data_IF_990370605281
#
_entry.id   IF_990370605281
#
_cell.length_a   1.000
_cell.length_b   1.000
_cell.length_c   1.000
_cell.angle_alpha   90.00
_cell.angle_beta   90.00
_cell.angle_gamma   90.00
#
_symmetry.space_group_name_H-M   'P 1'
#
loop_
_entity.id
_entity.type
_entity.pdbx_description
1 polymer ?
#
# COMPACT_ATOMS: atom_id res chain seq x y z
N UNK A 1 10.68 -20.92 9.09
CA UNK A 1 11.32 -21.13 7.59
C UNK A 1 11.39 -19.67 7.05
N UNK A 2 12.13 -19.63 6.95
CA UNK A 2 12.97 -18.57 6.46
C UNK A 2 13.07 -18.33 5.48
N UNK A 3 12.06 -17.68 4.37
CA UNK A 3 12.39 -17.56 2.80
C UNK A 3 13.29 -16.87 2.10
N UNK A 4 14.37 -17.97 1.48
CA UNK A 4 15.73 -17.08 1.13
C UNK A 4 15.20 -17.15 -0.28
N UNK A 5 15.04 -15.58 -0.89
CA UNK A 5 14.73 -14.70 -1.63
C UNK A 5 16.17 -14.85 -2.35
N UNK A 6 15.75 -15.23 -4.07
CA UNK A 6 17.16 -14.94 -4.89
C UNK A 6 17.63 -13.54 -4.97
N UNK A 7 18.70 -13.09 -4.49
CA UNK A 7 19.31 -11.98 -4.69
C UNK A 7 18.91 -10.98 -6.30
N UNK A 8 18.54 -9.79 -6.37
CA UNK A 8 18.10 -9.48 -7.12
C UNK A 8 19.77 -8.80 -8.00
N UNK A 9 19.53 -8.23 -8.98
CA UNK A 9 21.08 -7.93 -9.94
C UNK A 9 20.29 -6.99 -10.06
N UNK A 10 21.29 -5.50 -10.42
CA UNK A 10 20.96 -3.88 -10.70
C UNK A 10 19.44 -4.43 -12.40
N UNK A 11 20.32 -5.07 -13.05
CA UNK A 11 19.53 -5.02 -14.48
C UNK A 11 18.07 -5.96 -14.31
N UNK A 12 18.01 -6.49 -13.06
CA UNK A 12 16.49 -7.05 -12.91
C UNK A 12 15.77 -5.97 -12.10
N UNK A 13 16.39 -5.10 -11.56
CA UNK A 13 15.16 -3.73 -10.68
C UNK A 13 15.41 -2.73 -11.82
N UNK A 14 15.94 -2.64 -12.64
CA UNK A 14 15.66 -1.29 -13.74
C UNK A 14 14.93 -2.33 -14.20
N UNK A 15 14.83 -3.09 -15.01
CA UNK A 15 13.97 -3.67 -15.77
C UNK A 15 12.41 -3.46 -15.41
N UNK A 16 12.34 -4.28 -13.98
CA UNK A 16 11.20 -4.52 -12.95
C UNK A 16 10.72 -2.75 -12.99
N UNK A 17 11.37 -1.96 -12.71
CA UNK A 17 11.12 -0.39 -12.79
C UNK A 17 10.53 0.19 -13.56
N UNK A 18 11.15 -0.19 -15.35
CA UNK A 18 10.68 0.11 -16.03
C UNK A 18 8.90 -0.63 -16.45
N UNK A 19 8.79 -1.51 -16.60
CA UNK A 19 7.80 -1.92 -16.55
C UNK A 19 6.92 -1.59 -15.53
N UNK A 20 6.95 -1.33 -14.43
CA UNK A 20 5.81 -0.74 -13.36
C UNK A 20 5.81 0.77 -14.16
N UNK A 21 6.67 1.36 -14.36
CA UNK A 21 6.01 2.61 -14.80
C UNK A 21 5.24 2.46 -16.55
N UNK A 22 6.06 1.92 -17.15
CA UNK A 22 5.14 1.54 -18.43
C UNK A 22 3.52 1.10 -18.27
N UNK A 23 3.24 0.65 -17.36
CA UNK A 23 2.15 0.13 -16.52
C UNK A 23 1.16 1.33 -15.74
N UNK A 24 1.95 1.77 -15.70
CA UNK A 24 1.47 2.94 -14.53
C UNK A 24 1.06 4.10 -15.72
N UNK A 25 2.15 4.23 -16.56
CA UNK A 25 1.72 5.40 -17.68
C UNK A 25 0.48 4.89 -18.96
N UNK A 26 0.30 3.88 -19.14
CA UNK A 26 -1.08 3.17 -19.93
C UNK A 26 -2.13 3.99 -19.17
N UNK A 27 -2.42 4.44 -17.91
CA UNK A 27 -3.69 5.42 -17.39
C UNK A 27 -4.18 3.71 -16.20
N UNK A 28 -3.43 2.79 -15.97
CA UNK A 28 -3.40 1.39 -14.99
C UNK A 28 -3.46 1.77 -13.84
N UNK A 29 -4.68 2.03 -12.95
CA UNK A 29 -4.50 2.46 -11.78
C UNK A 29 -3.99 1.05 -10.67
N UNK A 30 -3.99 0.10 -11.28
CA UNK A 30 -2.99 -1.20 -10.66
C UNK A 30 -2.11 -2.02 -11.58
N UNK A 31 -1.19 -2.35 -10.78
CA UNK A 31 -0.03 -2.72 -11.60
C UNK A 31 -0.34 -4.52 -11.28
N UNK A 32 0.14 -5.25 -12.61
CA UNK A 32 -0.13 -6.72 -12.86
C UNK A 32 1.23 -7.26 -12.39
N UNK A 33 1.60 -7.82 -11.34
CA UNK A 33 2.65 -8.22 -10.85
C UNK A 33 2.76 -9.43 -11.25
N UNK A 34 2.28 -9.76 -11.73
CA UNK A 34 2.18 -11.61 -12.76
C UNK A 34 2.63 -11.67 -13.94
N UNK A 35 2.83 -10.20 -14.88
CA UNK A 35 3.08 -10.05 -15.87
C UNK A 35 4.32 -9.50 -15.50
N UNK A 36 4.66 -8.86 -14.72
CA UNK A 36 6.35 -8.35 -14.72
C UNK A 36 7.25 -9.27 -13.46
N UNK A 37 6.35 -10.38 -13.06
CA UNK A 37 7.36 -11.32 -13.15
C UNK A 37 7.77 -12.17 -13.77
N UNK A 38 7.18 -12.55 -14.72
CA UNK A 38 7.45 -13.53 -15.52
C UNK A 38 8.67 -12.75 -16.81
N UNK A 39 8.86 -11.41 -16.47
CA UNK A 39 9.62 -10.93 -17.00
C UNK A 39 11.05 -10.44 -16.47
N UNK A 40 11.05 -10.90 -15.05
CA UNK A 40 12.55 -10.65 -14.59
C UNK A 40 12.50 -12.07 -13.56
N UNK A 41 11.61 -13.21 -13.97
CA UNK A 41 12.16 -14.96 -13.60
C UNK A 41 12.50 -14.42 -11.74
N UNK A 42 11.19 -13.94 -11.46
CA UNK A 42 11.04 -13.89 -9.93
C UNK A 42 9.42 -13.79 -9.76
N UNK A 43 9.48 -14.00 -8.16
CA UNK A 43 8.02 -14.29 -7.95
C UNK A 43 7.20 -13.15 -7.90
N UNK A 44 5.73 -12.41 -8.33
CA UNK A 44 4.95 -11.66 -8.39
C UNK A 44 5.23 -11.00 -6.47
N UNK A 45 5.00 -11.74 -5.44
CA UNK A 45 5.37 -11.07 -4.26
C UNK A 45 6.99 -10.62 -3.83
N UNK A 46 7.94 -11.15 -4.95
CA UNK A 46 8.90 -10.78 -4.40
C UNK A 46 9.40 -8.84 -5.12
N UNK A 47 8.55 -9.06 -6.48
CA UNK A 47 8.55 -7.82 -6.81
C UNK A 47 7.84 -6.86 -6.21
N UNK A 48 6.78 -6.94 -5.82
CA UNK A 48 5.66 -6.37 -5.15
C UNK A 48 6.28 -5.91 -3.68
N UNK A 49 7.13 -6.74 -2.97
CA UNK A 49 8.32 -6.52 -1.87
C UNK A 49 9.30 -5.53 -1.86
N UNK A 50 9.73 -5.47 -3.31
CA UNK A 50 10.61 -4.75 -3.83
C UNK A 50 10.72 -3.23 -4.30
N UNK A 51 9.82 -3.13 -4.96
CA UNK A 51 8.93 -1.60 -5.15
C UNK A 51 8.59 -0.95 -3.79
N UNK A 52 7.84 -1.92 -3.33
CA UNK A 52 7.68 -1.35 -1.86
C UNK A 52 8.77 -0.73 -1.04
N UNK A 53 9.70 -1.60 -1.04
CA UNK A 53 10.57 -0.98 -0.23
C UNK A 53 11.49 -0.04 -0.96
N UNK A 54 11.39 0.12 -2.55
CA UNK A 54 12.05 1.34 -2.76
C UNK A 54 10.92 2.58 -2.61
N UNK A 55 9.66 2.09 -2.60
CA UNK A 55 9.22 3.31 -2.96
C UNK A 55 9.26 3.77 -1.28
N UNK A 56 8.99 2.83 0.00
CA UNK A 56 9.80 4.05 1.28
C UNK A 56 11.28 4.79 1.56
N UNK A 57 11.83 4.07 0.73
CA UNK A 57 13.42 4.82 0.68
C UNK A 57 13.58 5.95 -0.21
N UNK A 58 12.65 5.82 -1.14
CA UNK A 58 12.58 7.79 -1.92
C UNK A 58 11.79 8.04 -1.39
N UNK A 59 11.08 7.97 -0.35
CA UNK A 59 10.61 9.06 0.44
C UNK A 59 11.69 9.14 1.86
N UNK A 60 12.58 9.78 1.52
CA UNK A 60 13.85 10.17 2.65
C UNK A 60 13.04 11.97 2.93
N UNK A 61 12.02 12.10 3.34
CA UNK A 61 11.06 12.33 4.31
C UNK A 61 10.12 11.49 5.03
N UNK A 62 9.65 10.83 5.86
CA UNK A 62 9.36 10.00 5.91
C UNK A 62 8.13 10.56 7.27
N UNK A 63 8.32 11.38 7.17
CA UNK A 63 7.96 11.79 8.47
C UNK A 63 6.89 13.08 8.64
N UNK A 64 6.75 13.67 6.97
CA UNK A 64 5.23 14.34 6.74
C UNK A 64 4.28 13.63 6.22
N UNK A 65 4.44 12.77 5.10
CA UNK A 65 3.22 12.31 3.75
C UNK A 65 2.51 11.22 4.85
N UNK A 66 2.73 10.99 5.78
CA UNK A 66 1.92 9.53 6.65
C UNK A 66 1.12 10.45 7.19
N UNK A 67 1.19 11.73 7.56
CA UNK A 67 0.03 11.93 8.19
C UNK A 67 -1.00 12.76 6.79
N UNK A 68 -0.81 13.27 5.97
CA UNK A 68 -1.64 13.90 5.32
C UNK A 68 -2.88 12.33 4.20
N UNK A 69 -2.11 11.34 4.07
CA UNK A 69 -3.69 10.23 3.63
C UNK A 69 -4.16 9.78 4.48
N UNK A 70 -4.40 10.21 6.07
CA UNK A 70 -5.03 9.92 6.92
C UNK A 70 -5.92 10.64 7.56
N UNK A 71 -5.96 12.39 6.95
CA UNK A 71 -6.67 13.31 7.37
C UNK A 71 -7.88 13.36 6.69
N UNK A 72 -8.30 12.56 5.77
CA UNK A 72 -9.87 12.28 5.36
C UNK A 72 -10.60 11.55 6.08
N UNK A 73 -9.51 10.44 6.94
CA UNK A 73 -10.67 9.63 7.79
C UNK A 73 -10.81 10.40 9.51
N UNK A 74 -10.35 11.27 9.68
CA UNK A 74 -10.02 12.12 11.10
C UNK A 74 -11.36 13.04 11.05
N UNK A 75 -11.90 13.17 9.81
CA UNK A 75 -13.02 14.22 9.55
C UNK A 75 -14.18 14.07 9.60
N UNK A 76 -14.58 12.64 9.90
CA UNK A 76 -15.95 12.43 10.63
C UNK A 76 -16.21 13.27 11.88
N UNK A 77 -16.91 14.40 11.44
CA UNK A 77 -18.01 14.75 12.27
C UNK A 77 -18.82 14.03 13.23
N UNK A 78 -18.57 13.96 14.27
CA UNK A 78 -19.21 13.37 15.49
C UNK A 78 -20.14 14.08 15.20
N UNK A 79 -21.11 13.92 14.25
CA UNK A 79 -22.81 14.01 14.53
C UNK A 79 -23.30 13.39 15.66
N UNK A 80 -24.05 14.21 16.54
CA UNK A 80 -24.39 13.62 17.82
C UNK A 80 -25.38 12.69 17.71
N UNK A 81 -25.41 11.66 17.40
CA UNK A 81 -26.43 10.51 17.82
C UNK A 81 -26.40 10.26 19.41
N UNK A 82 -27.48 11.61 19.95
CA UNK A 82 -28.32 11.40 21.24
C UNK A 82 -28.89 10.26 21.03
N UNK A 83 -28.50 8.88 21.55
CA UNK A 83 -29.23 8.02 22.16
C UNK A 83 -29.66 8.02 23.45
N UNK A 84 -30.71 8.24 23.09
CA UNK A 84 -31.62 8.70 24.39
C UNK A 84 -32.16 7.16 24.84
N UNK A 85 -31.62 6.78 26.15
CA UNK A 85 -32.05 5.35 26.85
C UNK A 85 -33.14 5.85 27.89
N UNK A 86 -34.28 6.09 28.02
CA UNK A 86 -34.92 6.32 28.55
C UNK A 86 -35.79 5.09 28.82
N UNK A 87 -34.95 4.28 29.62
CA UNK A 87 -35.08 3.21 30.16
C UNK A 87 -35.52 3.21 31.55
N UNK A 88 -36.53 3.38 31.70
CA UNK A 88 -37.84 3.70 33.01
C UNK A 88 -37.62 2.13 33.59
N UNK A 89 -36.96 1.75 34.60
CA UNK A 89 -36.64 0.58 35.37
C UNK A 89 -37.49 1.13 36.43
N UNK A 90 -38.92 0.69 36.11
CA UNK A 90 -40.13 0.48 37.02
C UNK A 90 -39.72 -1.19 37.83
N UNK A 91 -39.61 -0.51 38.98
CA UNK A 91 -39.39 -1.86 39.94
C UNK A 91 -40.54 -1.56 41.28
N UNK A 92 -41.73 -2.32 40.48
CA UNK A 92 -42.39 -2.96 41.53
C UNK A 92 -42.38 -3.97 42.53
#
# INVERSE_FOLDING_TARGET
MKRTYQRWTEPQIEKMLSLVSSQLSCGKTRISWKVISAEVSKTPRQCFDLWTQRSKTSSEQPQKQFNMLYLPLLNFVEDEYTINYDFNLGLD
#
